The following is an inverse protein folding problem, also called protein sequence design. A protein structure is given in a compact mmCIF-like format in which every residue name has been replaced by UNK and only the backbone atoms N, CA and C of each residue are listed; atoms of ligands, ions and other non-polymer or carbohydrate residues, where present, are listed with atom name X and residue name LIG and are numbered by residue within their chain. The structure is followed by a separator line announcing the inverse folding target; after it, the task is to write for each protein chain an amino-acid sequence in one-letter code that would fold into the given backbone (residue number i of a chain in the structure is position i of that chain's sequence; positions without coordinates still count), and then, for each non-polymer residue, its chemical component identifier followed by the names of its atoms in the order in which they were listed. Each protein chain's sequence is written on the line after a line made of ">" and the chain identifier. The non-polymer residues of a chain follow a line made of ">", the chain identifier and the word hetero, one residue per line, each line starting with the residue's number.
data_IF_868380105553
#
_entry.id   IF_868380105553
#
_cell.length_a   1.000
_cell.length_b   1.000
_cell.length_c   1.000
_cell.angle_alpha   90.00
_cell.angle_beta   90.00
_cell.angle_gamma   90.00
#
_symmetry.space_group_name_H-M   'P 1'
#
loop_
_entity.id
_entity.type
_entity.pdbx_description
1 polymer ?
#
# COMPACT_ATOMS: atom_id res chain seq x y z
N UNK A 1 6.81 22.84 8.28
CA UNK A 1 7.37 21.42 7.87
C UNK A 1 7.19 20.89 6.54
N UNK A 2 8.54 19.85 6.47
CA UNK A 2 9.14 19.38 5.17
C UNK A 2 8.34 18.09 4.80
N UNK A 3 7.99 17.82 3.63
CA UNK A 3 7.62 16.08 3.82
C UNK A 3 9.09 15.37 2.26
N UNK A 4 8.82 14.11 2.37
CA UNK A 4 9.32 13.61 1.70
C UNK A 4 8.09 12.47 1.12
N UNK A 5 7.45 12.46 -0.22
CA UNK A 5 6.77 11.82 -1.03
C UNK A 5 7.34 10.97 -1.89
N UNK A 6 7.08 9.47 -1.42
CA UNK A 6 7.42 8.41 -1.82
C UNK A 6 6.73 7.75 -2.70
N UNK A 7 7.13 7.29 -3.95
CA UNK A 7 5.79 6.19 -4.26
C UNK A 7 7.45 4.96 -4.56
N UNK A 8 6.60 3.38 -4.60
CA UNK A 8 7.48 2.51 -5.14
C UNK A 8 7.09 1.61 -6.19
N UNK A 9 7.43 0.93 -7.73
CA UNK A 9 7.50 -0.12 -7.81
C UNK A 9 8.02 -1.43 -7.34
N UNK A 10 7.06 -2.26 -7.61
CA UNK A 10 7.60 -3.50 -7.03
C UNK A 10 7.00 -4.96 -8.23
N UNK A 11 7.75 -5.94 -8.16
CA UNK A 11 7.48 -7.18 -8.53
C UNK A 11 6.80 -8.06 -7.79
N UNK A 12 6.04 -9.19 -7.76
CA UNK A 12 5.54 -10.27 -7.21
C UNK A 12 6.19 -11.19 -7.24
N UNK A 13 6.88 -11.46 -6.42
CA UNK A 13 8.43 -12.87 -6.33
C UNK A 13 8.21 -13.49 -5.76
N UNK A 14 7.85 -15.03 -5.59
CA UNK A 14 7.89 -15.79 -4.89
C UNK A 14 9.20 -15.83 -4.11
N UNK A 15 9.20 -16.43 -2.88
CA UNK A 15 10.67 -16.49 -1.73
C UNK A 15 10.01 -17.95 -1.54
N UNK A 16 11.11 -18.73 -1.87
CA UNK A 16 11.08 -20.39 -1.21
C UNK A 16 12.13 -19.97 -0.12
N UNK A 17 12.49 -19.15 0.91
CA UNK A 17 12.69 -18.92 1.81
C UNK A 17 11.61 -18.85 3.09
N UNK A 18 10.58 -18.22 2.40
CA UNK A 18 9.72 -17.87 3.04
C UNK A 18 8.15 -18.61 2.79
N UNK A 19 8.60 -19.58 1.84
CA UNK A 19 7.44 -19.86 1.19
C UNK A 19 6.02 -19.15 0.55
N UNK A 20 6.08 -18.19 0.56
CA UNK A 20 4.89 -17.25 -0.07
C UNK A 20 5.36 -16.09 -0.85
N UNK A 21 4.04 -15.08 -1.48
CA UNK A 21 4.99 -14.32 -2.64
C UNK A 21 5.24 -13.00 -1.73
N UNK A 22 5.59 -12.01 -1.74
CA UNK A 22 6.47 -11.11 -1.55
C UNK A 22 6.59 -10.08 -2.46
N UNK A 23 6.28 -8.77 -2.26
CA UNK A 23 6.07 -7.17 -3.41
C UNK A 23 7.73 -7.13 -3.29
N UNK A 24 8.30 -7.66 -4.02
CA UNK A 24 9.92 -7.20 -4.33
C UNK A 24 9.87 -5.74 -4.70
N UNK A 25 10.68 -4.98 -4.06
CA UNK A 25 10.42 -3.73 -4.58
C UNK A 25 11.92 -3.30 -5.37
N UNK A 26 11.40 -2.88 -7.08
CA UNK A 26 12.38 -2.66 -7.94
C UNK A 26 12.50 -1.38 -8.34
N UNK A 27 12.18 -0.32 -7.37
CA UNK A 27 12.49 1.23 -8.07
C UNK A 27 11.91 1.60 -6.69
N UNK A 28 12.50 2.87 -5.85
CA UNK A 28 12.79 4.20 -4.96
C UNK A 28 12.40 4.95 -6.38
N UNK A 29 11.17 6.00 -5.90
CA UNK A 29 10.85 7.44 -6.89
C UNK A 29 10.60 8.17 -5.50
N UNK A 30 11.34 9.46 -4.76
CA UNK A 30 10.42 9.99 -4.25
C UNK A 30 11.14 11.38 -4.90
N UNK A 31 10.08 12.84 -3.93
CA UNK A 31 10.73 13.97 -3.72
C UNK A 31 10.47 14.59 -2.41
N UNK A 32 11.35 15.57 -2.25
CA UNK A 32 11.61 16.05 -0.69
C UNK A 32 11.15 17.83 -1.21
N UNK A 33 10.06 18.28 -0.08
CA UNK A 33 9.85 19.58 0.12
C UNK A 33 10.28 20.10 1.01
N UNK A 34 10.32 21.77 1.15
CA UNK A 34 10.52 22.39 1.52
C UNK A 34 8.96 22.63 2.40
N UNK A 35 8.92 23.39 3.44
CA UNK A 35 7.98 23.90 3.91
C UNK A 35 6.56 24.75 2.95
N UNK A 36 6.74 25.26 1.81
CA UNK A 36 5.77 25.45 0.57
C UNK A 36 5.82 24.57 0.04
N UNK A 37 6.16 23.33 0.52
CA UNK A 37 5.84 22.11 -1.03
C UNK A 37 6.29 22.37 -2.52
N UNK A 38 8.02 23.32 -2.68
CA UNK A 38 8.16 23.26 -3.52
C UNK A 38 9.79 22.24 -3.36
N UNK A 39 9.63 21.43 -4.94
CA UNK A 39 10.89 20.36 -4.33
C UNK A 39 11.99 21.38 -4.50
N UNK A 40 12.64 20.57 -3.72
CA UNK A 40 14.42 20.88 -2.95
C UNK A 40 14.87 20.10 -3.19
N UNK A 41 14.61 18.66 -3.61
CA UNK A 41 15.30 17.49 -3.87
C UNK A 41 14.78 15.84 -4.41
N UNK A 42 15.51 15.23 -5.55
CA UNK A 42 14.95 14.13 -5.70
C UNK A 42 15.31 12.26 -5.57
N UNK A 43 15.05 11.49 -5.37
CA UNK A 43 15.27 10.28 -5.38
C UNK A 43 15.03 9.64 -6.03
N UNK A 44 15.64 8.41 -7.11
CA UNK A 44 15.12 7.64 -8.06
C UNK A 44 16.96 6.61 -7.65
N UNK A 45 16.01 5.38 -7.66
CA UNK A 45 16.73 4.40 -7.12
C UNK A 45 16.57 3.14 -7.44
N UNK A 46 17.09 2.44 -9.09
CA UNK A 46 16.57 0.60 -9.03
C UNK A 46 17.35 0.43 -7.86
N UNK A 47 16.66 -1.21 -7.71
CA UNK A 47 16.55 -2.38 -6.60
C UNK A 47 16.91 -3.69 -7.78
N UNK A 48 18.20 -4.19 -7.66
CA UNK A 48 18.13 -5.57 -8.10
C UNK A 48 17.57 -6.45 -7.32
N UNK A 49 16.58 -7.36 -8.23
CA UNK A 49 15.81 -8.27 -7.24
C UNK A 49 16.52 -9.33 -6.98
N UNK A 50 16.57 -9.80 -5.51
CA UNK A 50 17.76 -10.77 -4.78
C UNK A 50 16.50 -12.24 -4.15
N UNK A 51 14.97 -11.82 -4.70
CA UNK A 51 13.99 -13.07 -4.24
C UNK A 51 13.81 -13.69 -5.68
N UNK A 52 13.38 -13.01 -6.50
CA UNK A 52 12.68 -13.05 -7.82
C UNK A 52 14.21 -13.22 -8.60
N UNK A 53 14.10 -13.85 -10.02
CA UNK A 53 15.01 -14.16 -10.57
C UNK A 53 14.67 -13.03 -11.88
N UNK A 54 13.49 -13.02 -12.13
CA UNK A 54 13.08 -12.11 -13.16
C UNK A 54 12.20 -11.19 -13.20
N UNK A 55 11.80 -10.11 -13.43
CA UNK A 55 10.42 -9.39 -13.55
C UNK A 55 9.45 -10.40 -13.90
N UNK A 56 7.85 -9.95 -13.74
CA UNK A 56 6.73 -10.66 -14.21
C UNK A 56 6.60 -10.04 -15.47
N UNK A 57 5.79 -10.54 -16.94
CA UNK A 57 5.53 -9.84 -18.15
C UNK A 57 4.45 -8.45 -17.83
N UNK A 58 3.87 -8.37 -16.67
CA UNK A 58 2.88 -7.34 -16.39
C UNK A 58 3.51 -6.35 -16.05
N UNK A 59 4.40 -6.68 -15.15
CA UNK A 59 5.43 -5.58 -14.43
C UNK A 59 5.96 -4.68 -15.27
N UNK A 60 7.36 -5.26 -16.26
CA UNK A 60 8.16 -5.17 -17.31
C UNK A 60 7.06 -4.28 -18.08
N UNK A 61 5.57 -4.15 -18.74
CA UNK A 61 4.95 -3.69 -19.64
C UNK A 61 4.17 -2.19 -19.02
N UNK A 62 3.68 -2.36 -17.71
CA UNK A 62 3.63 -1.33 -16.80
C UNK A 62 4.70 -0.22 -16.55
N UNK A 63 5.69 -0.84 -15.78
CA UNK A 63 6.95 -0.01 -15.50
C UNK A 63 8.16 0.75 -16.61
N UNK A 64 7.82 -0.32 -17.72
CA UNK A 64 9.00 -0.34 -18.74
C UNK A 64 10.06 -1.02 -18.09
N UNK A 65 10.39 -1.25 -16.81
CA UNK A 65 11.47 -1.68 -16.25
C UNK A 65 11.89 -2.84 -17.03
N UNK A 66 13.14 -3.24 -17.46
CA UNK A 66 13.81 -4.55 -17.70
C UNK A 66 14.81 -4.94 -16.64
N UNK A 67 15.05 -6.28 -17.03
CA UNK A 67 15.90 -7.13 -16.03
C UNK A 67 17.28 -6.44 -16.62
N UNK A 68 17.64 -6.41 -17.75
CA UNK A 68 18.94 -5.84 -17.67
C UNK A 68 19.37 -4.64 -16.95
N UNK A 69 18.18 -3.54 -17.17
CA UNK A 69 18.27 -2.21 -16.57
C UNK A 69 18.35 -2.40 -15.09
N UNK A 70 17.91 -3.10 -14.47
CA UNK A 70 17.87 -3.59 -12.86
C UNK A 70 18.96 -3.97 -12.47
N UNK A 71 19.57 -5.16 -13.50
CA UNK A 71 20.86 -5.69 -13.79
C UNK A 71 22.41 -4.74 -13.27
N UNK A 72 22.12 -3.95 -14.40
CA UNK A 72 23.15 -2.79 -14.59
C UNK A 72 22.89 -1.42 -13.70
N UNK A 73 22.22 -1.20 -13.23
CA UNK A 73 22.00 -0.14 -12.53
C UNK A 73 21.25 -0.30 -11.31
N UNK A 74 20.66 -1.30 -11.00
CA UNK A 74 19.71 -1.94 -9.42
C UNK A 74 21.23 -2.03 -8.80
N UNK A 75 21.30 -1.47 -7.33
CA UNK A 75 21.62 -1.81 -6.34
C UNK A 75 21.03 -2.92 -4.84
N UNK A 76 21.33 -3.38 -3.98
CA UNK A 76 20.78 -3.58 -3.33
C UNK A 76 19.88 -3.09 -2.55
N UNK A 77 18.52 -4.09 -1.79
CA UNK A 77 17.63 -2.76 -1.45
C UNK A 77 18.39 -2.17 -0.23
N UNK A 78 18.69 -3.12 0.46
CA UNK A 78 19.55 -2.52 1.80
C UNK A 78 20.17 -1.68 2.03
N UNK A 79 21.38 -0.86 1.11
CA UNK A 79 21.82 -0.18 0.03
C UNK A 79 20.62 1.30 -0.35
N UNK A 80 19.69 1.00 -1.08
CA UNK A 80 18.58 1.94 -1.34
C UNK A 80 18.33 2.50 -0.06
N UNK A 81 17.81 1.50 1.08
CA UNK A 81 16.95 1.98 2.46
C UNK A 81 18.31 2.89 3.62
N UNK A 82 19.29 2.65 2.96
CA UNK A 82 20.40 3.32 3.75
C UNK A 82 20.52 4.79 3.22
N UNK A 83 20.50 4.92 1.90
CA UNK A 83 20.64 6.10 0.74
C UNK A 83 19.27 7.13 1.26
N UNK A 84 18.17 6.30 0.75
CA UNK A 84 16.59 6.72 1.07
C UNK A 84 16.70 7.36 2.89
N UNK A 85 17.50 6.84 4.17
CA UNK A 85 17.48 6.93 5.44
C UNK A 85 17.97 8.41 5.06
N UNK A 86 19.30 8.71 4.40
CA UNK A 86 19.73 10.39 4.45
C UNK A 86 18.91 11.23 4.13
N UNK A 87 18.61 10.99 2.88
CA UNK A 87 17.67 11.84 1.86
C UNK A 87 16.18 12.16 3.00
N UNK A 88 15.73 11.03 3.30
CA UNK A 88 14.48 11.55 4.26
C UNK A 88 14.81 12.27 5.38
N UNK A 89 15.71 11.81 6.27
CA UNK A 89 16.03 12.85 7.42
C UNK A 89 14.42 12.99 7.88
N UNK A 90 14.56 13.94 8.53
CA UNK A 90 13.51 14.14 9.41
C UNK A 90 12.24 14.92 9.23
N UNK A 91 11.89 14.32 8.06
CA UNK A 91 10.48 15.09 7.55
C UNK A 91 9.65 13.57 7.39
N UNK A 92 8.19 14.53 7.10
CA UNK A 92 7.41 13.55 7.18
C UNK A 92 7.56 12.36 6.26
N UNK A 93 6.90 11.32 5.81
CA UNK A 93 7.10 10.70 4.68
C UNK A 93 5.67 10.14 4.55
N UNK A 94 5.10 10.44 3.40
CA UNK A 94 4.05 10.62 2.38
C UNK A 94 4.15 9.64 1.60
N UNK A 95 3.20 8.86 1.16
CA UNK A 95 2.71 7.98 -0.16
C UNK A 95 1.14 7.84 -0.58
N UNK A 96 0.67 7.53 -1.10
CA UNK A 96 -0.31 7.72 -2.14
C UNK A 96 -1.16 6.19 -1.56
N UNK A 97 -2.36 6.44 -0.84
CA UNK A 97 -2.80 4.88 -0.27
C UNK A 97 -1.65 4.29 0.91
N UNK A 98 -1.52 3.05 1.14
CA UNK A 98 -0.90 2.37 2.30
C UNK A 98 -0.12 1.19 1.72
N UNK A 99 0.14 1.21 0.39
CA UNK A 99 0.76 0.14 -0.17
C UNK A 99 1.81 0.09 -0.22
N UNK A 100 2.47 1.38 -0.99
CA UNK A 100 4.05 1.42 -0.60
C UNK A 100 4.42 1.25 0.59
N UNK A 101 3.92 1.96 1.92
CA UNK A 101 4.58 2.13 3.05
C UNK A 101 4.74 -0.09 3.67
N UNK A 102 3.29 0.06 3.37
CA UNK A 102 3.45 -1.93 3.22
C UNK A 102 4.46 -2.65 2.86
N UNK A 103 4.87 -2.18 1.32
CA UNK A 103 5.56 -3.39 0.46
C UNK A 103 7.33 -2.88 1.08
N UNK A 104 7.08 -1.34 1.56
CA UNK A 104 8.51 -0.71 2.23
C UNK A 104 8.93 -2.08 3.77
N UNK A 105 7.76 -2.21 4.36
CA UNK A 105 7.91 -2.37 5.98
C UNK A 105 8.22 -4.44 5.13
N UNK A 106 7.42 -4.35 4.51
CA UNK A 106 7.46 -6.18 4.26
C UNK A 106 8.92 -6.86 3.57
N UNK A 107 9.75 -5.91 2.56
CA UNK A 107 10.86 -5.68 2.48
C UNK A 107 11.94 -5.69 3.50
N UNK A 108 11.49 -4.82 4.19
CA UNK A 108 12.36 -4.33 5.76
C UNK A 108 12.50 -5.78 6.51
N UNK A 109 11.52 -6.53 6.71
CA UNK A 109 11.30 -7.40 7.58
C UNK A 109 11.99 -8.91 6.92
N UNK A 110 11.45 -8.90 5.55
CA UNK A 110 12.33 -9.95 4.94
C UNK A 110 14.16 -9.73 5.44
N UNK A 111 14.41 -8.64 5.20
CA UNK A 111 15.86 -8.54 5.02
C UNK A 111 16.61 -8.48 6.52
N UNK A 112 15.84 -6.81 7.05
CA UNK A 112 16.45 -6.68 8.69
C UNK A 112 15.55 -7.45 9.85
N UNK A 113 14.92 -8.32 9.45
CA UNK A 113 14.19 -9.43 10.25
C UNK A 113 13.11 -8.58 11.49
N UNK A 114 12.75 -7.28 11.28
CA UNK A 114 12.07 -6.46 12.11
C UNK A 114 10.79 -5.26 11.19
N UNK A 115 10.23 -4.82 11.92
CA UNK A 115 9.49 -3.77 10.67
C UNK A 115 9.81 -2.62 10.94
N UNK A 116 10.49 -1.82 11.89
CA UNK A 116 10.86 -0.91 12.05
C UNK A 116 11.45 0.15 11.76
N UNK A 117 11.12 0.30 10.55
CA UNK A 117 11.78 1.54 9.41
C UNK A 117 12.56 2.62 10.75
N UNK A 118 14.12 2.79 10.48
CA UNK A 118 14.48 3.17 11.11
C UNK A 118 14.95 5.21 11.36
N UNK A 119 14.24 5.09 9.96
CA UNK A 119 13.96 6.89 9.65
C UNK A 119 12.64 7.22 9.64
N UNK A 120 11.61 6.41 9.45
CA UNK A 120 10.27 6.68 9.93
C UNK A 120 9.83 7.29 11.12
N UNK A 121 9.50 8.54 11.15
CA UNK A 121 9.09 8.80 12.30
C UNK A 121 7.49 9.72 12.70
N UNK A 122 7.42 10.07 11.31
CA UNK A 122 5.86 10.62 11.29
C UNK A 122 5.29 9.98 9.64
N UNK A 123 3.90 10.07 9.27
CA UNK A 123 3.54 9.19 8.37
C UNK A 123 2.32 9.63 7.72
N UNK A 124 2.10 10.19 6.46
CA UNK A 124 1.09 10.74 6.02
C UNK A 124 0.60 9.86 4.69
N UNK A 125 -0.76 9.41 4.93
CA UNK A 125 -1.60 8.67 3.79
C UNK A 125 -2.12 10.11 3.16
N UNK A 126 -1.97 10.52 1.96
CA UNK A 126 -2.55 11.34 1.12
C UNK A 126 -3.29 10.78 0.34
N UNK A 127 -3.89 9.96 0.14
CA UNK A 127 -5.20 9.43 -0.85
C UNK A 127 -6.51 9.34 0.41
N UNK A 128 -6.40 9.30 1.58
CA UNK A 128 -7.36 9.40 2.78
C UNK A 128 -7.44 10.86 2.81
N UNK A 129 -6.55 11.71 2.48
CA UNK A 129 -6.43 13.32 3.14
C UNK A 129 -7.57 14.00 1.57
N UNK A 130 -6.73 13.57 0.20
CA UNK A 130 -7.14 13.90 -0.90
C UNK A 130 -9.09 13.07 -0.81
N UNK A 131 -9.45 12.21 -1.15
CA UNK A 131 -10.61 11.44 -0.57
C UNK A 131 -11.43 12.06 0.31
N UNK A 132 -10.89 12.72 1.79
CA UNK A 132 -11.93 13.82 2.73
C UNK A 132 -12.34 15.28 2.08
N UNK A 133 -11.11 15.68 1.25
CA UNK A 133 -11.01 17.10 0.86
C UNK A 133 -12.13 16.95 -0.49
N UNK A 134 -12.01 16.54 -1.07
CA UNK A 134 -12.96 15.67 -2.67
C UNK A 134 -14.23 15.60 -1.61
N UNK A 135 -14.46 14.89 -0.74
CA UNK A 135 -15.91 14.09 -0.29
C UNK A 135 -16.00 13.36 -0.97
N UNK A 136 -15.08 12.34 -1.18
CA UNK A 136 -15.62 11.38 -2.02
C UNK A 136 -15.38 10.44 -1.18
N UNK A 137 -16.32 9.73 -0.45
CA UNK A 137 -17.17 8.69 0.46
C UNK A 137 -17.30 7.02 -0.47
N UNK A 138 -16.96 6.91 -1.22
CA UNK A 138 -17.14 5.46 -1.85
C UNK A 138 -16.55 4.51 -0.78
N UNK A 139 -17.26 3.56 -0.12
CA UNK A 139 -16.46 2.40 0.91
C UNK A 139 -16.49 1.15 0.17
N UNK A 140 -16.68 1.06 -1.13
CA UNK A 140 -16.37 0.49 -2.30
C UNK A 140 -14.92 0.27 -3.51
N UNK A 141 -14.45 1.71 -3.22
CA UNK A 141 -13.49 1.70 -3.85
C UNK A 141 -12.53 2.80 -3.82
N UNK A 142 -11.09 2.58 -2.92
CA UNK A 142 -10.08 3.81 -2.85
C UNK A 142 -9.83 4.60 -4.78
N UNK A 143 -10.16 5.83 -3.89
CA UNK A 143 -9.76 7.18 -5.13
C UNK A 143 -8.27 6.44 -5.46
N UNK A 144 -7.93 6.52 -7.06
CA UNK A 144 -6.98 5.96 -7.60
C UNK A 144 -5.91 7.43 -7.92
N UNK A 145 -4.84 7.69 -7.59
CA UNK A 145 -4.11 8.73 -7.99
C UNK A 145 -3.85 9.49 -9.45
N UNK A 146 -4.13 8.87 -10.71
CA UNK A 146 -4.61 8.83 -11.68
C UNK A 146 -6.13 9.85 -12.20
N UNK A 147 -6.99 9.27 -11.12
CA UNK A 147 -8.47 9.75 -11.22
C UNK A 147 -8.26 10.99 -10.46
N UNK A 148 -7.95 10.91 -9.25
CA UNK A 148 -7.63 12.15 -8.84
C UNK A 148 -7.26 13.69 -9.53
N UNK A 149 -5.97 12.91 -9.79
CA UNK A 149 -5.43 14.27 -10.53
C UNK A 149 -6.12 14.78 -12.03
N UNK A 150 -7.28 13.74 -12.69
CA UNK A 150 -7.83 14.25 -13.70
C UNK A 150 -9.22 15.00 -12.87
N UNK A 151 -9.81 14.92 -11.30
CA UNK A 151 -10.87 15.36 -10.93
C UNK A 151 -10.40 16.79 -10.26
N UNK A 152 -8.66 17.11 -10.56
CA UNK A 152 -8.15 18.21 -9.70
C UNK A 152 -7.89 18.74 -11.46
N UNK A 153 -8.27 18.47 -12.38
CA UNK A 153 -7.52 19.06 -13.74
C UNK A 153 -5.85 19.45 -13.68
N UNK A 154 -5.41 18.45 -13.09
CA UNK A 154 -3.79 18.35 -12.79
C UNK A 154 -3.46 18.08 -14.17
N UNK A 155 -2.30 18.19 -14.99
CA UNK A 155 -1.84 17.79 -16.16
C UNK A 155 -0.64 16.80 -15.22
N UNK A 156 -0.76 15.78 -16.20
CA UNK A 156 0.39 14.82 -16.26
C UNK A 156 0.72 13.78 -16.93
N UNK A 157 2.10 12.91 -17.63
CA UNK A 157 2.24 12.55 -18.32
C UNK A 157 1.65 11.33 -17.92
N UNK A 158 1.23 10.52 -18.81
CA UNK A 158 0.55 9.42 -19.05
C UNK A 158 1.97 8.30 -19.81
N UNK A 159 2.14 8.57 -20.09
CA UNK A 159 3.14 7.58 -20.90
C UNK A 159 4.57 7.83 -19.54
N UNK A 160 4.75 8.70 -18.47
CA UNK A 160 5.55 8.23 -17.62
C UNK A 160 5.30 8.07 -16.15
N UNK A 161 3.54 7.24 -16.69
CA UNK A 161 2.73 7.05 -15.91
C UNK A 161 3.91 5.36 -14.79
N UNK A 162 3.81 4.86 -13.93
CA UNK A 162 4.06 4.09 -13.41
C UNK A 162 5.95 3.99 -13.37
N UNK A 163 6.42 5.18 -12.78
CA UNK A 163 8.02 5.32 -12.89
C UNK A 163 7.87 6.11 -11.53
N UNK A 164 8.46 4.93 -10.72
CA UNK A 164 7.75 5.71 -8.93
C UNK A 164 8.40 7.47 -8.34
N UNK A 165 9.44 8.08 -8.92
CA UNK A 165 9.30 9.38 -9.31
C UNK A 165 8.61 9.98 -9.98
N UNK A 166 7.50 9.54 -10.58
CA UNK A 166 6.67 10.59 -11.57
C UNK A 166 5.61 10.41 -10.95
N UNK A 167 5.20 9.40 -10.72
CA UNK A 167 3.84 9.50 -9.41
C UNK A 167 3.46 9.69 -7.87
N UNK A 168 5.56 9.61 -7.83
CA UNK A 168 5.77 10.69 -6.23
C UNK A 168 5.26 11.70 -6.27
N UNK A 169 5.36 12.38 -7.81
CA UNK A 169 5.70 14.55 -8.07
C UNK A 169 4.51 14.62 -8.37
N UNK A 170 2.95 13.41 -8.82
CA UNK A 170 1.69 13.79 -8.94
C UNK A 170 1.01 13.75 -7.70
N UNK A 171 1.77 12.59 -7.01
CA UNK A 171 1.32 12.49 -5.76
C UNK A 171 1.32 13.86 -4.94
N UNK A 172 2.72 14.52 -4.48
CA UNK A 172 2.88 15.94 -4.32
C UNK A 172 1.69 16.96 -4.89
N UNK A 173 1.43 17.11 -6.24
CA UNK A 173 0.29 17.84 -7.20
C UNK A 173 -0.76 18.13 -6.35
N UNK A 174 -1.07 16.32 -6.44
CA UNK A 174 -2.76 16.01 -5.67
C UNK A 174 -2.44 16.86 -4.30
N UNK A 175 -1.51 16.41 -3.51
CA UNK A 175 -1.60 16.91 -2.08
C UNK A 175 -1.77 18.58 -2.21
N UNK A 176 -0.52 19.07 -2.60
CA UNK A 176 -0.73 20.80 -3.10
C UNK A 176 -1.87 21.69 -2.95
N UNK A 177 -2.99 20.83 -3.78
CA UNK A 177 -4.15 21.65 -4.40
C UNK A 177 -4.89 21.64 -3.07
N UNK A 178 -4.58 21.35 -1.89
CA UNK A 178 -5.57 21.30 -0.98
C UNK A 178 -4.77 22.20 0.50
N UNK A 179 -3.89 21.62 -0.06
CA UNK A 179 -3.18 22.24 1.64
C UNK A 179 -3.12 24.04 2.34
N UNK A 180 -3.83 24.73 1.29
CA UNK A 180 -3.95 25.97 1.97
C UNK A 180 -5.06 26.23 2.18
N UNK A 181 -6.08 25.37 2.04
CA UNK A 181 -7.73 25.36 2.03
C UNK A 181 -7.87 24.38 3.56
N UNK A 182 -7.09 23.53 3.85
CA UNK A 182 -7.30 22.10 4.51
C UNK A 182 -6.36 21.64 5.30
N UNK A 183 -6.04 22.09 6.04
CA UNK A 183 -4.67 21.25 7.07
C UNK A 183 -4.77 19.94 7.07
N UNK A 184 -3.28 19.54 6.55
CA UNK A 184 -2.75 17.94 6.47
C UNK A 184 -2.57 17.87 8.06
N UNK A 185 -1.94 18.12 9.00
CA UNK A 185 -1.76 18.10 10.68
C UNK A 185 -2.26 17.13 10.42
N UNK A 186 -3.62 17.05 10.58
CA UNK A 186 -5.05 15.86 11.28
C UNK A 186 -4.72 14.91 10.65
N UNK A 187 -3.80 14.40 9.65
CA UNK A 187 -3.52 13.32 8.89
C UNK A 187 -2.12 12.83 8.92
N UNK A 188 -1.13 13.23 9.79
CA UNK A 188 0.23 13.00 9.92
C UNK A 188 -0.03 12.09 11.73
N UNK A 189 0.54 10.85 11.18
CA UNK A 189 0.71 9.89 12.24
C UNK A 189 1.82 10.06 12.97
N UNK A 190 1.95 9.93 14.37
CA UNK A 190 3.65 9.42 15.03
C UNK A 190 3.73 7.85 14.55
N UNK A 191 4.47 7.66 13.29
CA UNK A 191 5.36 6.10 13.36
C UNK A 191 6.50 5.97 14.07
N UNK A 192 6.85 6.08 15.39
CA UNK A 192 7.90 6.02 16.47
C UNK A 192 6.99 4.93 17.11
N UNK A 193 5.31 5.02 17.15
CA UNK A 193 5.02 4.10 18.34
C UNK A 193 5.10 2.64 17.65
N UNK A 194 4.68 1.15 18.67
CA UNK A 194 4.61 0.25 17.79
C UNK A 194 3.10 -0.05 17.60
N UNK A 195 2.27 0.63 18.04
CA UNK A 195 0.86 0.52 17.39
C UNK A 195 0.80 1.01 16.15
N UNK A 196 1.51 1.85 15.58
CA UNK A 196 1.58 2.30 13.86
C UNK A 196 1.78 0.72 13.54
N UNK A 197 2.97 0.07 13.56
CA UNK A 197 2.88 -0.75 12.95
C UNK A 197 2.00 -1.67 12.67
N UNK A 198 1.74 -2.06 14.13
CA UNK A 198 0.61 -3.14 14.66
C UNK A 198 -0.46 -2.99 14.03
N UNK A 199 -1.54 -1.98 13.75
CA UNK A 199 -2.65 -1.75 12.78
C UNK A 199 -2.53 -1.46 11.23
N UNK A 200 -0.91 -1.24 11.20
CA UNK A 200 -0.86 -1.07 9.40
C UNK A 200 -0.80 -2.42 9.46
N UNK A 201 0.00 -3.35 10.09
CA UNK A 201 0.22 -4.84 9.45
C UNK A 201 -1.08 -5.95 10.20
N UNK A 202 -1.65 -5.25 10.52
CA UNK A 202 -3.14 -5.75 11.09
C UNK A 202 -3.45 -6.52 9.62
N UNK A 203 -3.95 -7.74 9.33
CA UNK A 203 -4.55 -8.87 8.61
C UNK A 203 -5.93 -9.50 9.53
N UNK A 204 -6.94 -9.01 8.85
CA UNK A 204 -7.83 -9.92 9.43
C UNK A 204 -7.75 -11.69 9.06
N UNK A 205 -7.71 -11.70 9.94
CA UNK A 205 -7.70 -13.84 9.87
C UNK A 205 -8.93 -14.33 9.82
N UNK A 206 -9.49 -14.56 8.20
CA UNK A 206 -10.44 -15.08 7.91
C UNK A 206 -10.35 -16.44 8.24
N UNK A 207 -10.26 -17.35 9.22
CA UNK A 207 -10.37 -18.67 9.14
C UNK A 207 -11.58 -19.34 8.22
N UNK A 208 -11.34 -19.94 6.69
CA UNK A 208 -11.53 -20.27 6.05
C UNK A 208 -12.42 -21.88 6.14
N UNK A 209 -11.36 -22.97 6.83
CA UNK A 209 -11.36 -23.96 7.36
C UNK A 209 -12.27 -24.39 8.40
N UNK A 210 -13.90 -24.75 8.23
CA UNK A 210 -14.43 -24.96 9.15
C UNK A 210 -14.10 -26.24 10.28
N UNK A 211 -13.25 -26.63 10.29
CA UNK A 211 -12.95 -27.44 11.21
C UNK A 211 -11.78 -26.90 11.93
N UNK A 212 -11.03 -25.97 11.83
CA UNK A 212 -10.37 -25.26 12.72
C UNK A 212 -10.50 -25.42 14.02
N UNK A 213 -9.84 -25.90 15.29
CA UNK A 213 -10.32 -25.80 16.42
C UNK A 213 -10.73 -24.30 17.25
N UNK A 214 -10.28 -23.39 16.57
CA UNK A 214 -10.47 -21.72 16.99
C UNK A 214 -11.85 -21.57 16.75
N UNK A 215 -12.48 -22.57 15.93
CA UNK A 215 -14.09 -22.25 15.82
C UNK A 215 -14.78 -22.91 16.36
N UNK A 216 -15.66 -21.84 17.02
CA UNK A 216 -17.07 -22.47 17.65
C UNK A 216 -18.22 -22.71 16.73
N UNK A 217 -18.32 -24.03 16.59
CA UNK A 217 -19.21 -24.65 15.90
C UNK A 217 -20.75 -24.28 15.96
N UNK A 218 -21.10 -23.44 17.27
CA UNK A 218 -22.22 -23.75 17.39
C UNK A 218 -22.66 -22.11 16.96
N UNK A 219 -21.68 -20.96 17.17
CA UNK A 219 -22.11 -19.56 16.73
C UNK A 219 -22.40 -19.58 15.15
N UNK A 220 -22.21 -20.71 14.59
CA UNK A 220 -22.71 -20.99 13.01
C UNK A 220 -23.92 -21.84 12.95
N UNK A 221 -24.25 -21.74 13.85
CA UNK A 221 -26.11 -23.00 13.65
C UNK A 221 -26.76 -21.64 13.66
N UNK A 222 -27.34 -21.12 12.24
CA UNK A 222 -28.23 -20.35 12.20
C UNK A 222 -29.64 -20.78 11.80
N UNK A 223 -31.03 -20.59 12.42
CA UNK A 223 -32.24 -20.39 12.58
C UNK A 223 -32.59 -19.39 10.74
N UNK A 224 -33.60 -20.06 10.16
CA UNK A 224 -34.18 -18.65 9.50
C UNK A 224 -35.04 -18.69 10.30
N UNK A 225 -34.83 -16.74 9.99
CA UNK A 225 -36.26 -16.35 10.72
C UNK A 225 -37.29 -16.18 10.16
N UNK A 226 -37.42 -16.92 8.92
CA UNK A 226 -39.23 -16.74 8.05
C UNK A 226 -40.06 -18.11 8.84
N UNK A 227 -38.74 -19.47 9.00
CA UNK A 227 -39.73 -20.84 9.06
C UNK A 227 -39.07 -21.27 10.68
N UNK A 228 -38.31 -20.68 11.36
CA UNK A 228 -38.01 -21.01 12.62
C UNK A 228 -37.19 -22.47 12.22
N UNK A 229 -36.55 -22.75 11.55
CA UNK A 229 -36.15 -24.03 11.17
C UNK A 229 -34.34 -23.94 10.84
N UNK A 230 -33.61 -24.98 11.26
CA UNK A 230 -32.33 -24.80 11.17
C UNK A 230 -31.78 -24.42 9.43
N UNK A 231 -31.33 -23.88 9.45
CA UNK A 231 -30.54 -23.22 7.94
C UNK A 231 -29.46 -24.41 7.78
N UNK A 232 -29.72 -25.15 6.24
CA UNK A 232 -29.21 -25.73 6.06
C UNK A 232 -27.57 -25.56 5.32
N UNK A 233 -26.10 -25.52 5.65
CA UNK A 233 -25.13 -25.01 5.12
C UNK A 233 -24.86 -25.74 3.30
N UNK A 234 -24.81 -24.57 2.69
CA UNK A 234 -24.63 -24.57 1.13
C UNK A 234 -22.38 -24.75 1.11
N UNK A 235 -22.36 -26.04 0.52
CA UNK A 235 -20.78 -26.10 0.37
C UNK A 235 -19.74 -24.97 -0.16
N UNK A 236 -20.55 -23.86 -0.72
CA UNK A 236 -19.41 -23.21 -1.39
C UNK A 236 -20.01 -21.69 -1.15
N UNK A 237 -20.69 -21.02 0.19
CA UNK A 237 -20.61 -19.68 0.37
C UNK A 237 -19.94 -19.35 1.39
N UNK A 238 -19.52 -18.06 1.62
CA UNK A 238 -18.58 -17.13 2.07
C UNK A 238 -19.59 -17.22 3.49
N UNK A 239 -18.97 -17.44 4.84
CA UNK A 239 -19.97 -17.35 6.08
C UNK A 239 -20.55 -16.46 6.53
N UNK A 240 -20.06 -15.30 6.05
CA UNK A 240 -20.75 -13.92 6.30
C UNK A 240 -21.73 -13.51 6.20
N UNK A 241 -22.61 -13.87 5.06
CA UNK A 241 -23.35 -13.49 3.88
C UNK A 241 -24.55 -13.68 3.89
N UNK A 242 -25.00 -14.86 3.99
CA UNK A 242 -26.51 -15.58 3.27
C UNK A 242 -26.76 -15.89 4.66
N UNK A 243 -28.18 -15.19 5.24
CA UNK A 243 -29.63 -15.46 5.43
C UNK A 243 -29.70 -16.42 3.98
N UNK A 244 -30.53 -18.39 4.64
CA UNK A 244 -31.02 -18.21 3.65
C UNK A 244 -32.02 -18.31 2.69
N UNK A 245 -32.12 -17.80 1.76
CA UNK A 245 -33.73 -17.09 0.85
C UNK A 245 -34.90 -18.33 1.35
N UNK A 246 -36.08 -17.47 1.69
CA UNK A 246 -36.96 -18.45 1.73
C UNK A 246 -37.23 -19.75 1.07
N UNK A 247 -36.02 -19.90 0.08
CA UNK A 247 -36.56 -20.93 -0.67
C UNK A 247 -35.74 -21.86 -0.66
N UNK A 248 -34.78 -21.63 0.20
CA UNK A 248 -33.75 -22.91 0.71
C UNK A 248 -34.52 -23.44 1.70
N UNK A 249 -35.23 -23.20 2.44
CA UNK A 249 -36.30 -23.87 3.62
C UNK A 249 -36.94 -25.20 3.08
N UNK A 250 -37.69 -25.74 1.75
CA UNK A 250 -38.21 -26.57 1.52
C UNK A 250 -37.24 -27.88 1.38
#
# INVERSE_FOLDING_TARGET
>A
MSFVVLDLEWNGSYSSKEHRFVNEIIEFGAVKTDENLNIIDRFEMLISPQIGKKLCSKVKKLTKITNEELRENGCTFMHAVSEFKKFCGDCVLVTWGTSDILALIENYMYYAHRPELPFLTSYCNVQDYCEKCLSVYDKSSQLGLSVCADMLAINFDVEEQHRAYADAELTLKCMKHFVKDYPIDDFIKDATAHEFYDRLLYKNHFITDINNPEIDKRSMRFNCDACGRQAARQANCCLLYTSPSPRDCS
#
